data_IF_839077309171
#
_entry.id   IF_839077309171
#
_cell.length_a   1.000
_cell.length_b   1.000
_cell.length_c   1.000
_cell.angle_alpha   90.00
_cell.angle_beta   90.00
_cell.angle_gamma   90.00
#
_symmetry.space_group_name_H-M   'P 1'
#
loop_
_entity.id
_entity.type
_entity.pdbx_description
1 polymer ?
#
# COMPACT_ATOMS: atom_id res chain seq x y z
N UNK A 1 6.36 36.76 -6.92
CA UNK A 1 6.38 35.33 -5.94
C UNK A 1 5.24 35.66 -5.28
N UNK A 2 4.60 34.71 -4.84
CA UNK A 2 4.04 33.13 -5.92
C UNK A 2 2.93 32.80 -5.91
N UNK A 3 2.54 32.02 -7.21
CA UNK A 3 0.89 31.96 -7.75
C UNK A 3 -0.15 31.27 -7.29
N UNK A 4 -1.38 31.96 -7.21
CA UNK A 4 -2.40 30.71 -7.71
C UNK A 4 -3.07 30.37 -6.40
N UNK A 5 -4.31 30.94 -6.08
CA UNK A 5 -5.50 30.00 -4.88
C UNK A 5 -6.33 29.81 -5.89
N UNK A 6 -6.72 28.25 -6.50
CA UNK A 6 -7.53 28.11 -7.69
C UNK A 6 -7.49 26.48 -7.24
N UNK A 7 -8.30 25.99 -7.47
CA UNK A 7 -10.28 25.69 -7.06
C UNK A 7 -11.20 25.11 -6.58
N UNK A 8 -12.59 25.26 -6.25
CA UNK A 8 -13.12 24.38 -5.48
C UNK A 8 -13.42 23.18 -6.65
N UNK A 9 -13.85 22.10 -6.04
CA UNK A 9 -14.84 20.65 -6.39
C UNK A 9 -16.25 20.14 -6.11
N UNK A 10 -16.77 20.84 -6.18
CA UNK A 10 -18.12 19.78 -5.92
C UNK A 10 -18.44 18.47 -6.65
N UNK A 11 -18.90 17.38 -6.06
CA UNK A 11 -19.32 15.95 -6.27
C UNK A 11 -19.98 15.05 -5.93
N UNK A 12 -21.15 14.97 -6.02
CA UNK A 12 -21.71 13.94 -5.15
C UNK A 12 -21.71 12.76 -6.49
N UNK A 13 -20.24 11.75 -6.26
CA UNK A 13 -20.07 10.78 -6.81
C UNK A 13 -20.29 9.44 -5.97
N UNK A 14 -21.13 8.58 -6.45
CA UNK A 14 -21.28 7.41 -5.30
C UNK A 14 -20.13 6.77 -4.70
N UNK A 15 -20.01 6.97 -3.54
CA UNK A 15 -19.29 6.61 -2.50
C UNK A 15 -19.10 4.84 -2.13
N UNK A 16 -18.67 4.05 -3.11
CA UNK A 16 -17.74 3.21 -3.42
C UNK A 16 -16.49 3.68 -2.95
N UNK A 17 -15.99 3.43 -1.24
CA UNK A 17 -15.47 3.98 -0.69
C UNK A 17 -13.97 3.05 -1.07
N UNK A 18 -13.12 4.28 -1.47
CA UNK A 18 -11.47 3.93 -2.11
C UNK A 18 -11.35 3.04 -1.07
N UNK A 19 -11.13 1.75 -0.91
CA UNK A 19 -10.10 1.42 0.21
C UNK A 19 -9.21 1.74 0.87
N UNK A 20 -8.81 2.71 1.06
CA UNK A 20 -7.67 3.45 1.77
C UNK A 20 -6.97 1.94 2.81
N UNK A 21 -5.54 1.71 2.19
CA UNK A 21 -5.18 0.63 2.61
C UNK A 21 -4.30 1.51 3.69
N UNK A 22 -3.63 0.95 4.68
CA UNK A 22 -3.03 1.44 5.64
C UNK A 22 -1.50 0.78 5.78
N UNK A 23 -0.59 1.32 4.50
CA UNK A 23 0.86 -0.40 4.94
C UNK A 23 1.40 0.08 6.40
N UNK A 24 1.54 -0.93 7.22
CA UNK A 24 2.39 -1.00 8.44
C UNK A 24 3.35 -0.98 8.57
N UNK A 25 4.57 -0.72 7.75
CA UNK A 25 5.55 -0.14 7.28
C UNK A 25 5.69 1.32 7.62
N UNK A 26 5.23 1.77 6.32
CA UNK A 26 5.45 3.38 6.51
C UNK A 26 4.20 4.16 7.23
N UNK A 27 3.01 3.75 7.45
CA UNK A 27 1.58 3.75 8.17
C UNK A 27 0.99 5.03 7.03
N UNK A 28 1.44 5.06 6.20
CA UNK A 28 0.63 6.15 5.19
C UNK A 28 -0.79 5.16 4.38
N UNK A 29 -1.59 6.19 4.41
CA UNK A 29 -2.48 5.31 3.34
C UNK A 29 -2.11 5.36 1.74
N UNK A 30 -2.02 4.45 1.33
CA UNK A 30 -2.20 4.13 -0.35
C UNK A 30 -3.52 3.37 -0.51
N UNK A 31 -3.49 3.38 -2.20
CA UNK A 31 -4.43 3.23 -2.88
C UNK A 31 -4.17 1.85 -3.09
N UNK A 32 -3.53 1.13 -2.87
CA UNK A 32 -2.68 -0.44 -2.94
C UNK A 32 -2.01 -0.62 -2.27
N UNK A 33 -2.37 -1.77 -1.57
CA UNK A 33 -1.47 -2.64 -0.45
C UNK A 33 -1.50 -3.94 -0.83
N UNK A 34 -0.44 -4.66 -0.54
CA UNK A 34 -0.32 -6.31 -0.38
C UNK A 34 -0.73 -6.67 1.01
N UNK A 35 -1.71 -7.64 1.15
CA UNK A 35 -2.84 -7.74 2.02
C UNK A 35 -2.44 -9.30 2.53
N UNK A 36 -1.57 -9.55 3.71
CA UNK A 36 -1.60 -10.69 4.32
C UNK A 36 -3.04 -11.27 5.03
N UNK A 37 -3.14 -12.20 4.71
CA UNK A 37 -4.60 -13.46 5.96
C UNK A 37 -4.21 -12.73 7.23
N UNK A 38 -2.76 -13.13 7.93
CA UNK A 38 -2.75 -12.15 9.23
C UNK A 38 -2.84 -10.64 9.58
N UNK A 39 -3.10 -10.05 8.32
CA UNK A 39 -3.88 -8.82 8.90
C UNK A 39 -2.52 -7.94 8.82
N UNK A 40 -1.51 -8.15 8.31
CA UNK A 40 0.01 -7.64 7.65
C UNK A 40 -0.42 -7.11 6.59
N UNK A 41 -0.32 -5.51 6.69
CA UNK A 41 -0.92 -4.70 4.67
C UNK A 41 0.58 -4.04 4.84
N UNK A 42 1.31 -4.36 3.32
CA UNK A 42 2.49 -3.56 3.00
C UNK A 42 2.29 -3.12 1.18
N UNK A 43 2.30 -1.81 1.26
CA UNK A 43 2.74 -1.13 0.17
C UNK A 43 3.64 -1.13 -0.80
N UNK A 44 3.25 -1.63 -2.33
CA UNK A 44 4.48 -1.57 -3.30
C UNK A 44 5.34 -1.06 -3.01
N UNK A 45 5.89 0.19 -2.63
CA UNK A 45 7.15 1.28 -2.46
C UNK A 45 8.07 0.19 -1.49
N UNK A 46 6.89 0.08 -0.32
CA UNK A 46 7.85 -0.87 0.98
C UNK A 46 8.34 -1.84 0.93
N UNK A 47 7.72 -2.45 -0.44
CA UNK A 47 7.38 -3.75 -0.61
C UNK A 47 8.49 -3.91 -1.51
N UNK A 48 9.39 -2.57 -2.60
CA UNK A 48 10.16 -2.79 -3.42
C UNK A 48 11.73 -2.04 -2.65
N UNK A 49 11.52 -1.25 -1.63
CA UNK A 49 12.35 -0.83 -0.53
C UNK A 49 13.29 -2.22 0.27
N UNK A 50 11.99 -3.14 0.20
CA UNK A 50 12.60 -4.53 1.01
C UNK A 50 12.76 -5.24 0.46
N UNK A 51 12.35 -5.24 -0.58
CA UNK A 51 12.39 -6.78 -1.56
C UNK A 51 13.56 -8.02 -1.90
N UNK A 52 14.51 -7.13 -1.64
CA UNK A 52 15.84 -8.00 -1.31
C UNK A 52 15.82 -8.66 0.12
N UNK A 53 15.55 -7.84 0.89
CA UNK A 53 15.11 -8.92 2.28
C UNK A 53 14.12 -9.47 3.04
N UNK A 54 13.06 -9.58 1.80
CA UNK A 54 11.42 -10.20 1.52
C UNK A 54 10.97 -11.11 0.64
N UNK A 55 11.85 -11.16 -0.50
CA UNK A 55 11.79 -12.51 -1.50
C UNK A 55 12.49 -13.02 -1.66
N UNK A 56 12.34 -14.51 -1.93
CA UNK A 56 13.44 -15.27 -1.88
C UNK A 56 13.80 -15.92 -3.29
N UNK A 57 12.55 -15.79 -4.29
CA UNK A 57 12.31 -16.13 -5.76
C UNK A 57 11.56 -15.04 -5.84
N UNK A 58 11.75 -14.27 -7.36
CA UNK A 58 10.89 -12.98 -7.97
C UNK A 58 9.62 -12.83 -8.28
N UNK A 59 9.18 -14.32 -7.47
CA UNK A 59 7.74 -14.53 -7.90
C UNK A 59 7.00 -14.75 -6.57
N UNK A 60 7.84 -14.82 -5.50
CA UNK A 60 7.07 -14.77 -3.78
C UNK A 60 7.68 -13.95 -2.60
N UNK A 61 6.93 -13.39 -2.01
CA UNK A 61 7.73 -13.01 -1.00
C UNK A 61 6.77 -13.43 0.86
N UNK A 62 8.11 -13.11 1.71
CA UNK A 62 8.21 -13.75 3.05
C UNK A 62 7.20 -12.84 3.80
N UNK A 63 5.82 -12.40 4.61
CA UNK A 63 5.54 -11.97 5.36
C UNK A 63 6.80 -11.82 6.89
N UNK A 64 6.65 -10.45 7.66
CA UNK A 64 7.76 -10.66 8.63
C UNK A 64 7.05 -10.73 9.74
N UNK A 65 5.65 -10.79 9.96
CA UNK A 65 4.51 -11.37 10.81
C UNK A 65 4.63 -12.82 11.00
N UNK A 66 4.06 -13.01 10.12
CA UNK A 66 3.50 -14.52 10.07
C UNK A 66 4.34 -15.34 9.59
N UNK A 67 5.55 -15.42 8.97
CA UNK A 67 6.47 -15.87 7.92
C UNK A 67 6.25 -16.45 7.08
N UNK A 68 5.20 -16.73 6.48
CA UNK A 68 4.66 -17.43 5.14
C UNK A 68 4.80 -16.57 3.93
N UNK A 69 5.07 -17.36 2.98
CA UNK A 69 5.33 -17.35 2.03
C UNK A 69 4.13 -17.06 0.92
N UNK A 70 4.47 -16.06 0.58
CA UNK A 70 2.89 -15.21 -0.57
C UNK A 70 3.19 -15.49 -1.92
N UNK A 71 2.68 -15.48 -3.21
CA UNK A 71 2.72 -14.85 -3.87
C UNK A 71 2.49 -13.41 -4.47
N UNK A 72 3.38 -12.43 -5.32
CA UNK A 72 2.77 -11.41 -6.06
C UNK A 72 1.08 -11.69 -6.81
#
# INVERSE_FOLDING_TARGET
MDFMAVIAKNGKISNRKKKEYVCHCCRQKQPFCWTCPCGFHICSACMEENLWGFTCNAVTWTCPDCREIRSF
#
